data_IF_546952257179
#
_entry.id   IF_546952257179
#
_cell.length_a   1.000
_cell.length_b   1.000
_cell.length_c   1.000
_cell.angle_alpha   90.00
_cell.angle_beta   90.00
_cell.angle_gamma   90.00
#
_symmetry.space_group_name_H-M   'P 1'
#
loop_
_entity.id
_entity.type
_entity.pdbx_description
1 polymer ?
#
# COMPACT_ATOMS: atom_id res chain seq x y z
N UNK A 1 11.22 -21.75 -21.51
CA UNK A 1 11.81 -20.86 -20.45
C UNK A 1 11.73 -19.61 -20.07
N UNK A 2 10.98 -19.10 -18.91
CA UNK A 2 10.78 -18.08 -18.18
C UNK A 2 11.88 -16.47 -18.91
N UNK A 3 11.30 -16.00 -19.61
CA UNK A 3 12.42 -14.69 -19.99
C UNK A 3 12.98 -13.57 -18.28
N UNK A 4 14.19 -12.89 -18.44
CA UNK A 4 14.44 -11.83 -17.82
C UNK A 4 12.69 -11.18 -16.53
N UNK A 5 12.31 -10.36 -17.90
CA UNK A 5 11.01 -10.02 -17.90
C UNK A 5 9.74 -10.04 -17.38
N UNK A 6 9.62 -11.60 -17.09
CA UNK A 6 8.83 -12.41 -16.58
C UNK A 6 9.04 -12.37 -15.18
N UNK A 7 10.15 -12.85 -14.52
CA UNK A 7 10.83 -12.50 -13.48
C UNK A 7 10.28 -11.41 -12.31
N UNK A 8 10.76 -10.28 -13.35
CA UNK A 8 9.98 -9.07 -12.86
C UNK A 8 8.34 -9.01 -13.32
N UNK A 9 8.03 -9.13 -13.71
CA UNK A 9 6.69 -8.98 -13.83
C UNK A 9 5.70 -10.31 -13.12
N UNK A 10 5.80 -11.18 -12.79
CA UNK A 10 5.64 -11.97 -11.68
C UNK A 10 5.60 -11.53 -10.00
N UNK A 11 6.76 -10.46 -10.12
CA UNK A 11 6.73 -9.62 -8.74
C UNK A 11 5.52 -8.22 -8.53
N UNK A 12 4.90 -8.32 -9.32
CA UNK A 12 3.81 -7.36 -9.96
C UNK A 12 4.14 -5.70 -9.87
N UNK A 13 5.39 -5.27 -10.70
CA UNK A 13 5.64 -3.96 -10.28
C UNK A 13 4.88 -2.61 -10.43
N UNK A 14 3.85 -3.02 -11.04
CA UNK A 14 2.81 -1.92 -10.78
C UNK A 14 2.25 -1.75 -9.86
N UNK A 15 2.12 -2.52 -8.81
CA UNK A 15 1.68 -2.60 -7.56
C UNK A 15 2.14 -1.98 -6.19
N UNK A 16 3.86 -1.61 -6.80
CA UNK A 16 5.12 -1.11 -6.14
C UNK A 16 4.70 0.26 -5.07
N UNK A 17 4.33 1.27 -6.44
CA UNK A 17 3.64 2.60 -6.07
C UNK A 17 2.72 2.34 -4.38
N UNK A 18 2.33 1.43 -4.23
CA UNK A 18 1.71 1.63 -3.13
C UNK A 18 2.19 1.42 -2.18
N UNK A 19 3.43 0.95 -1.96
CA UNK A 19 4.64 0.67 -0.93
C UNK A 19 5.26 2.14 -1.09
N UNK A 20 5.55 2.52 -2.17
CA UNK A 20 6.42 3.41 -2.04
C UNK A 20 6.03 5.06 -2.29
N UNK A 21 4.55 4.96 -2.26
CA UNK A 21 4.30 6.08 -1.78
C UNK A 21 4.47 6.51 -0.02
N UNK A 22 3.77 5.76 0.79
CA UNK A 22 3.86 6.19 2.07
C UNK A 22 5.29 6.21 2.53
N UNK A 23 6.18 5.53 1.23
CA UNK A 23 7.65 5.84 1.93
C UNK A 23 7.92 7.09 1.25
N UNK A 24 7.99 7.38 0.43
CA UNK A 24 7.63 9.01 -0.11
C UNK A 24 7.49 9.94 0.45
N UNK A 25 6.38 10.38 1.44
CA UNK A 25 5.39 10.93 1.64
C UNK A 25 5.98 11.10 3.30
N UNK A 26 6.53 9.80 4.23
CA UNK A 26 7.34 9.75 5.19
C UNK A 26 8.73 10.57 5.43
N UNK A 27 9.43 10.67 3.77
CA UNK A 27 10.99 11.02 3.40
C UNK A 27 10.86 12.26 3.32
N UNK A 28 9.87 12.70 2.39
CA UNK A 28 9.48 14.45 2.47
C UNK A 28 8.96 15.05 3.60
N UNK A 29 8.21 14.50 4.76
CA UNK A 29 7.85 14.97 5.58
C UNK A 29 9.65 15.12 6.73
N UNK A 30 9.96 13.95 6.79
CA UNK A 30 11.62 14.50 7.02
C UNK A 30 12.26 15.56 6.87
N UNK A 31 12.49 15.79 5.45
CA UNK A 31 12.63 17.20 5.35
C UNK A 31 12.06 17.82 5.32
N UNK A 32 10.77 18.64 5.16
CA UNK A 32 10.20 19.43 6.24
C UNK A 32 10.31 19.82 7.17
N UNK A 33 10.27 18.55 8.36
CA UNK A 33 10.84 18.60 10.05
C UNK A 33 12.37 19.01 9.90
N UNK A 34 13.22 18.83 9.23
CA UNK A 34 14.67 19.17 8.96
C UNK A 34 15.03 20.74 8.79
N UNK A 35 14.17 20.89 7.24
CA UNK A 35 13.81 22.64 7.07
C UNK A 35 13.43 23.40 7.93
N UNK A 36 12.40 22.95 9.11
CA UNK A 36 11.59 23.85 9.56
C UNK A 36 12.31 23.40 11.63
N UNK A 37 13.57 22.54 11.27
CA UNK A 37 13.97 22.68 12.81
C UNK A 37 13.45 22.24 13.88
N UNK A 38 12.78 21.17 13.48
CA UNK A 38 11.84 20.13 14.24
C UNK A 38 12.77 19.25 14.54
N UNK A 39 13.67 18.56 13.29
CA UNK A 39 14.84 17.48 13.91
C UNK A 39 16.04 17.74 13.36
N UNK A 40 16.95 17.88 13.92
CA UNK A 40 18.62 18.73 13.97
C UNK A 40 19.35 17.57 12.99
N UNK A 41 19.12 16.43 13.08
CA UNK A 41 20.16 15.25 12.51
C UNK A 41 19.39 14.55 11.35
N UNK A 42 19.49 14.12 10.35
CA UNK A 42 18.75 13.48 9.49
C UNK A 42 19.70 12.52 8.60
N UNK A 43 19.71 11.04 8.58
CA UNK A 43 20.34 9.87 7.91
C UNK A 43 19.51 10.00 6.34
N UNK A 44 20.20 10.47 5.37
CA UNK A 44 19.14 10.84 3.95
C UNK A 44 19.15 9.42 3.36
N UNK A 45 20.88 8.42 3.40
CA UNK A 45 20.63 7.63 2.77
C UNK A 45 19.97 5.83 3.42
N UNK A 46 19.67 5.88 4.66
CA UNK A 46 18.57 5.58 5.49
C UNK A 46 17.35 5.69 5.08
N UNK A 47 17.07 7.02 4.71
CA UNK A 47 15.35 7.01 4.27
C UNK A 47 15.12 6.47 3.36
N UNK A 48 16.31 6.13 1.61
CA UNK A 48 16.21 5.78 0.71
C UNK A 48 16.41 4.13 0.83
N UNK A 49 16.95 3.77 1.27
CA UNK A 49 16.99 2.29 1.97
C UNK A 49 16.29 1.70 2.38
N UNK A 50 15.17 2.34 3.51
CA UNK A 50 13.89 2.35 3.85
C UNK A 50 13.14 2.58 2.56
N UNK A 51 12.90 3.44 1.86
CA UNK A 51 12.12 3.30 0.87
C UNK A 51 12.86 1.80 -0.31
N UNK A 52 13.45 1.51 -0.26
CA UNK A 52 14.28 0.50 -1.24
C UNK A 52 13.47 -0.56 -0.81
N UNK A 53 13.53 -1.06 0.91
CA UNK A 53 13.34 -2.06 1.73
C UNK A 53 11.43 -2.28 2.09
N UNK A 54 10.76 -0.86 1.84
CA UNK A 54 9.15 -1.00 1.72
C UNK A 54 9.18 -2.00 0.33
N UNK A 55 9.68 -1.81 -0.98
CA UNK A 55 9.41 -2.09 -2.37
C UNK A 55 9.75 -3.92 -2.20
N UNK A 56 10.77 -3.86 -1.37
CA UNK A 56 11.23 -5.39 -1.14
C UNK A 56 10.51 -6.17 -0.58
N UNK A 57 10.28 -5.85 0.47
CA UNK A 57 8.61 -6.19 1.11
C UNK A 57 7.49 -6.25 0.59
N UNK A 58 6.71 -5.41 -0.16
CA UNK A 58 5.96 -5.60 -1.03
C UNK A 58 6.22 -6.90 -2.69
N UNK A 59 7.19 -6.42 -2.72
CA UNK A 59 7.62 -7.66 -3.88
C UNK A 59 7.66 -9.04 -3.49
N UNK A 60 7.93 -9.76 -2.63
CA UNK A 60 8.24 -10.32 -1.87
C UNK A 60 6.92 -11.04 -0.96
N UNK A 61 5.45 -10.32 -0.54
CA UNK A 61 4.40 -10.47 -0.04
C UNK A 61 3.61 -10.72 -1.85
N UNK A 62 3.75 -10.39 -2.71
CA UNK A 62 3.06 -10.60 -4.27
C UNK A 62 3.91 -11.87 -4.87
N UNK A 63 4.73 -12.33 -4.83
CA UNK A 63 5.26 -13.32 -5.22
C UNK A 63 4.54 -14.65 -3.97
N UNK A 64 5.01 -14.40 -2.84
CA UNK A 64 4.50 -15.23 -2.03
C UNK A 64 2.79 -15.53 -1.98
N UNK A 65 2.50 -14.35 -2.03
CA UNK A 65 0.41 -14.44 -2.26
C UNK A 65 0.13 -15.12 -4.02
N UNK A 66 1.08 -15.18 -4.83
CA UNK A 66 0.69 -15.50 -6.14
C UNK A 66 1.19 -17.09 -6.01
N UNK A 67 1.83 -17.42 -5.20
CA UNK A 67 2.18 -18.59 -5.50
C UNK A 67 1.01 -19.45 -4.68
N UNK A 68 0.22 -18.41 -3.69
CA UNK A 68 -0.56 -19.48 -2.55
C UNK A 68 -2.25 -19.71 -2.95
N UNK A 69 -2.23 -18.25 -3.93
CA UNK A 69 -3.84 -18.21 -4.60
C UNK A 69 -3.43 -18.94 -5.71
N UNK A 70 -2.59 -19.47 -6.22
CA UNK A 70 -2.49 -20.36 -7.11
C UNK A 70 -2.59 -21.66 -6.93
N UNK A 71 -2.03 -22.16 -5.59
CA UNK A 71 -2.68 -23.70 -5.05
C UNK A 71 -4.22 -23.40 -4.62
N UNK A 72 -4.47 -22.43 -4.36
CA UNK A 72 -5.96 -22.86 -2.99
C UNK A 72 -6.98 -22.61 -4.38
N UNK A 73 -6.91 -22.02 -5.74
CA UNK A 73 -7.39 -22.17 -7.06
C UNK A 73 -8.25 -20.36 -6.68
N UNK A 74 -7.74 -19.84 -6.17
CA UNK A 74 -7.86 -18.30 -6.10
C UNK A 74 -7.77 -17.51 -7.57
N UNK A 75 -6.84 -17.61 -8.09
CA UNK A 75 -6.43 -17.19 -8.93
C UNK A 75 -6.87 -18.50 -10.20
N UNK A 76 -8.01 -18.21 -11.20
CA UNK A 76 -8.22 -18.57 -12.65
C UNK A 76 -8.13 -17.67 -13.75
N UNK A 77 -8.16 -18.16 -14.93
CA UNK A 77 -7.96 -17.92 -16.14
C UNK A 77 -8.88 -17.14 -16.50
N UNK A 78 -10.12 -17.02 -15.83
CA UNK A 78 -11.30 -16.37 -16.37
C UNK A 78 -11.18 -15.20 -14.91
N UNK A 79 -10.55 -15.10 -13.96
CA UNK A 79 -10.66 -14.18 -13.25
C UNK A 79 -9.96 -12.47 -13.62
N UNK A 80 -11.38 -11.67 -13.16
CA UNK A 80 -10.62 -10.13 -13.65
C UNK A 80 -9.61 -9.57 -12.71
N UNK A 81 -8.71 -8.89 -13.80
CA UNK A 81 -7.83 -8.55 -13.34
C UNK A 81 -6.10 -8.46 -13.68
N UNK A 82 -5.33 -8.50 -13.27
CA UNK A 82 -3.87 -8.40 -14.22
C UNK A 82 -3.50 -10.02 -14.22
N UNK A 83 -3.20 -11.05 -15.12
CA UNK A 83 -3.20 -11.77 -15.90
C UNK A 83 -1.91 -12.48 -15.19
N UNK A 84 -1.75 -13.75 -14.28
CA UNK A 84 -1.00 -14.53 -13.65
C UNK A 84 -0.25 -15.32 -14.38
N UNK A 85 0.66 -15.39 -14.25
CA UNK A 85 1.97 -15.92 -15.13
C UNK A 85 1.85 -17.08 -14.92
N UNK A 86 1.89 -17.57 -13.27
CA UNK A 86 1.47 -18.77 -12.96
C UNK A 86 0.74 -19.81 -13.90
N UNK A 87 -0.76 -19.02 -13.57
CA UNK A 87 -2.41 -19.52 -14.33
C UNK A 87 -1.84 -19.71 -16.00
N UNK A 88 -0.89 -18.78 -16.37
CA UNK A 88 -0.57 -18.83 -18.17
C UNK A 88 0.50 -20.18 -18.23
N UNK A 89 0.54 -20.74 -16.87
CA UNK A 89 1.87 -21.93 -17.12
C UNK A 89 3.52 -21.15 -17.92
N UNK A 90 3.11 -19.92 -17.67
CA UNK A 90 4.67 -19.44 -17.67
C UNK A 90 6.15 -19.69 -16.63
N UNK A 91 5.28 -20.07 -15.72
CA UNK A 91 6.00 -20.13 -14.47
C UNK A 91 5.50 -21.62 -13.61
N UNK A 92 5.88 -22.46 -13.53
CA UNK A 92 5.70 -23.61 -11.77
C UNK A 92 5.77 -22.17 -10.77
N UNK A 93 4.78 -23.07 -10.03
CA UNK A 93 4.78 -21.97 -8.92
C UNK A 93 5.49 -22.13 -7.70
N UNK A 94 6.28 -23.63 -7.82
CA UNK A 94 7.40 -23.67 -6.28
C UNK A 94 8.98 -22.38 -6.88
N UNK A 95 9.55 -22.44 -8.59
CA UNK A 95 10.40 -21.44 -8.27
C UNK A 95 9.98 -20.38 -8.00
N UNK A 96 8.48 -19.50 -7.92
CA UNK A 96 8.08 -18.41 -7.66
C UNK A 96 8.22 -18.06 -6.55
N UNK A 97 7.46 -19.45 -5.52
CA UNK A 97 7.63 -19.01 -3.75
C UNK A 97 9.25 -19.12 -3.19
N UNK A 98 9.97 -19.78 -4.07
CA UNK A 98 11.49 -19.72 -3.89
C UNK A 98 12.55 -18.08 -4.02
N UNK A 99 11.39 -17.38 -5.01
CA UNK A 99 11.97 -16.60 -6.03
C UNK A 99 11.59 -15.38 -4.49
N UNK A 100 10.14 -15.40 -3.94
CA UNK A 100 9.95 -14.62 -3.21
C UNK A 100 10.56 -14.56 -1.69
N UNK A 101 10.93 -15.76 -1.23
CA UNK A 101 11.79 -16.09 -0.18
C UNK A 101 13.06 -15.44 -0.28
N UNK A 102 13.62 -15.94 -1.36
CA UNK A 102 14.81 -14.79 -2.11
C UNK A 102 14.73 -13.28 -1.94
N UNK A 103 13.71 -12.96 -2.29
CA UNK A 103 13.44 -11.15 -2.17
C UNK A 103 13.36 -11.15 -0.63
N UNK A 104 12.32 -11.89 0.06
CA UNK A 104 11.82 -11.65 1.08
C UNK A 104 13.72 -11.50 2.18
N UNK A 105 14.21 -12.28 1.80
CA UNK A 105 15.77 -12.32 2.29
C UNK A 105 16.70 -11.57 2.29
N UNK A 106 16.23 -10.77 1.43
CA UNK A 106 17.47 -9.52 0.81
C UNK A 106 16.64 -8.16 1.77
N UNK A 107 15.43 -8.26 1.13
CA UNK A 107 14.63 -7.64 2.81
C UNK A 107 14.92 -7.79 4.36
N UNK A 108 14.96 -8.74 4.54
CA UNK A 108 15.36 -8.91 5.90
C UNK A 108 17.18 -9.04 6.34
N UNK A 109 17.89 -8.81 5.31
CA UNK A 109 19.24 -7.92 5.67
C UNK A 109 19.30 -7.14 5.33
N UNK A 110 18.76 -5.81 4.33
CA UNK A 110 18.81 -4.79 4.73
C UNK A 110 18.20 -4.35 5.73
N UNK A 111 16.84 -4.90 6.46
CA UNK A 111 16.35 -4.52 7.25
C UNK A 111 17.27 -5.10 9.02
N UNK A 112 18.16 -5.63 8.74
CA UNK A 112 19.03 -5.97 9.88
C UNK A 112 19.97 -5.00 9.88
N UNK A 113 20.83 -4.63 8.66
CA UNK A 113 21.20 -3.35 8.20
C UNK A 113 20.98 -2.27 8.95
N UNK A 114 19.99 -1.74 8.37
CA UNK A 114 19.45 -0.81 9.45
C UNK A 114 18.97 -0.43 10.91
N UNK A 115 18.48 -1.70 11.15
CA UNK A 115 18.33 -2.21 12.83
C UNK A 115 19.33 -2.13 13.69
N UNK A 116 20.74 -2.88 13.04
CA UNK A 116 22.40 -2.61 13.96
C UNK A 116 22.40 -1.14 14.04
N UNK A 117 21.86 -0.18 12.75
CA UNK A 117 22.54 1.53 13.02
C UNK A 117 21.91 2.35 13.68
N UNK A 118 20.21 1.68 13.57
CA UNK A 118 19.59 2.91 14.54
C UNK A 118 19.00 2.34 15.69
N UNK A 119 18.95 0.87 15.81
CA UNK A 119 18.51 0.42 17.20
C UNK A 119 16.88 -0.15 17.61
N UNK A 120 16.73 -0.64 18.68
CA UNK A 120 15.52 -1.61 18.53
C UNK A 120 14.46 -1.55 18.16
N UNK A 121 13.57 -0.08 17.90
CA UNK A 121 12.43 0.19 17.79
C UNK A 121 11.56 -0.17 16.36
N UNK A 122 13.38 -0.32 15.53
CA UNK A 122 13.01 -0.66 13.94
C UNK A 122 12.49 -2.20 13.89
N UNK A 123 12.93 -3.05 15.10
CA UNK A 123 12.77 -4.48 15.24
C UNK A 123 11.11 -5.01 15.09
N UNK A 124 10.81 -3.91 15.91
CA UNK A 124 9.52 -4.31 16.54
C UNK A 124 8.56 -3.65 14.96
N UNK A 125 8.95 -2.51 14.15
CA UNK A 125 8.00 -2.04 12.49
C UNK A 125 8.55 -3.32 11.53
N UNK A 126 9.70 -3.31 11.80
CA UNK A 126 10.05 -4.75 10.46
C UNK A 126 9.31 -5.72 10.85
N UNK A 127 9.44 -6.25 12.10
CA UNK A 127 8.38 -7.54 12.33
C UNK A 127 7.09 -7.68 11.89
N UNK A 128 6.39 -6.13 11.82
CA UNK A 128 4.95 -6.06 11.29
C UNK A 128 5.31 -6.22 9.32
N UNK A 129 5.85 -5.69 9.21
CA UNK A 129 6.60 -5.96 7.88
C UNK A 129 6.49 -7.31 6.98
N UNK A 130 7.70 -8.36 7.67
CA UNK A 130 7.67 -9.74 7.62
C UNK A 130 6.54 -10.54 7.68
N UNK A 131 5.82 -9.98 8.90
CA UNK A 131 4.19 -10.80 9.29
C UNK A 131 3.14 -10.26 7.93
N UNK A 132 2.89 -9.27 7.85
CA UNK A 132 2.65 -8.71 6.28
C UNK A 132 2.77 -9.49 5.09
N UNK A 133 4.13 -9.31 4.82
CA UNK A 133 4.78 -10.23 3.70
C UNK A 133 4.68 -11.27 2.92
N UNK A 134 4.35 -12.05 4.46
CA UNK A 134 4.44 -13.33 4.49
C UNK A 134 3.62 -14.34 4.70
N UNK A 135 2.45 -13.36 5.59
CA UNK A 135 0.93 -14.19 6.04
C UNK A 135 -0.25 -12.96 5.20
N UNK A 136 -0.03 -12.60 4.55
CA UNK A 136 -0.65 -11.77 3.59
C UNK A 136 -2.62 -12.60 3.64
N UNK A 137 -1.30 -13.53 2.86
CA UNK A 137 -2.47 -14.37 1.84
C UNK A 137 -3.64 -15.42 3.08
N UNK A 138 -3.01 -15.53 4.06
CA UNK A 138 -3.98 -16.41 5.46
C UNK A 138 -4.94 -15.15 5.94
N UNK A 139 -4.39 -13.66 6.24
CA UNK A 139 -5.32 -12.74 6.77
C UNK A 139 -5.94 -12.64 5.39
N UNK A 140 -6.00 -12.30 4.12
CA UNK A 140 -6.77 -11.86 3.25
C UNK A 140 -8.05 -13.09 3.63
N UNK A 141 -7.52 -14.22 2.99
CA UNK A 141 -8.70 -15.37 3.25
C UNK A 141 -9.72 -15.46 4.48
N UNK A 142 -9.01 -14.72 5.80
CA UNK A 142 -9.75 -14.49 6.82
C UNK A 142 -10.32 -13.01 6.45
N UNK A 143 -10.92 -12.22 5.75
CA UNK A 143 -11.53 -11.05 5.59
C UNK A 143 -10.60 -9.94 6.26
N UNK A 144 -9.86 -10.54 6.88
CA UNK A 144 -8.44 -9.17 7.65
C UNK A 144 -7.71 -8.31 6.75
N UNK A 145 -7.81 -8.68 5.30
CA UNK A 145 -7.06 -7.55 4.60
C UNK A 145 -6.91 -6.58 4.74
N UNK A 146 -7.83 -5.69 4.26
CA UNK A 146 -7.93 -4.22 4.77
C UNK A 146 -7.10 -3.74 5.88
N UNK A 147 -7.59 -4.28 6.99
CA UNK A 147 -6.72 -3.73 8.40
C UNK A 147 -4.93 -4.28 8.04
N UNK A 148 -4.46 -5.05 7.74
CA UNK A 148 -3.22 -5.61 7.59
C UNK A 148 -2.63 -4.68 6.74
N UNK A 149 -2.99 -4.16 5.52
CA UNK A 149 -3.08 -3.20 4.22
C UNK A 149 -2.84 -1.80 5.26
N UNK A 150 -3.94 -1.52 5.92
CA UNK A 150 -3.86 -0.11 6.52
C UNK A 150 -2.79 0.08 7.87
N UNK A 151 -2.34 -1.19 8.30
CA UNK A 151 -1.25 -1.04 9.31
C UNK A 151 0.18 -1.14 8.82
N UNK A 152 0.07 -1.98 7.51
CA UNK A 152 1.32 -2.31 6.96
C UNK A 152 1.64 -0.71 6.26
N UNK A 153 1.09 -0.63 5.22
CA UNK A 153 1.40 0.50 4.23
C UNK A 153 0.50 1.80 4.89
N UNK A 154 -0.10 2.26 5.66
CA UNK A 154 -1.04 3.34 5.99
C UNK A 154 0.25 3.82 7.48
N UNK A 155 0.72 2.96 8.31
CA UNK A 155 1.30 2.86 9.65
C UNK A 155 2.74 2.52 9.14
N UNK A 156 3.07 1.44 9.44
CA UNK A 156 4.59 1.41 9.95
C UNK A 156 5.65 1.52 8.81
N UNK A 157 5.39 1.53 7.64
CA UNK A 157 6.16 1.99 6.60
C UNK A 157 6.28 3.42 6.93
N UNK A 158 5.45 4.07 7.14
CA UNK A 158 5.68 6.12 7.35
C UNK A 158 6.37 6.21 8.46
N UNK A 159 6.08 5.30 9.68
CA UNK A 159 7.04 5.45 10.91
C UNK A 159 8.47 4.68 11.36
N UNK A 160 8.25 3.31 10.03
CA UNK A 160 9.79 3.20 10.13
C UNK A 160 10.49 4.01 9.31
N UNK A 161 10.57 4.71 8.04
CA UNK A 161 10.93 5.88 7.00
C UNK A 161 11.40 6.66 8.37
N UNK A 162 10.39 7.43 8.50
CA UNK A 162 11.26 8.64 9.89
C UNK A 162 11.89 7.82 10.58
N UNK A 163 11.80 6.99 11.60
CA UNK A 163 12.64 6.33 12.90
C UNK A 163 14.10 6.27 12.11
N UNK A 164 13.88 5.42 11.14
CA UNK A 164 15.75 5.20 10.38
C UNK A 164 16.32 6.39 10.18
N UNK A 165 15.83 7.65 9.53
CA UNK A 165 16.04 8.87 8.99
C UNK A 165 16.49 9.74 10.58
N UNK A 166 15.35 9.55 11.80
CA UNK A 166 16.13 10.44 12.65
C UNK A 166 16.18 9.69 13.67
N UNK A 167 16.13 8.53 14.07
CA UNK A 167 16.28 7.62 15.06
C UNK A 167 15.55 8.38 16.45
N UNK A 168 14.22 8.23 15.87
CA UNK A 168 13.20 9.30 16.87
C UNK A 168 11.60 8.80 16.40
N UNK A 169 10.72 7.84 17.26
CA UNK A 169 9.39 8.02 17.14
C UNK A 169 8.65 9.01 16.90
N UNK A 170 8.52 9.88 15.84
CA UNK A 170 7.72 10.80 15.51
C UNK A 170 6.29 10.49 15.66
N UNK A 171 5.48 10.01 16.28
CA UNK A 171 3.93 9.96 16.67
C UNK A 171 3.08 10.74 15.49
N UNK A 172 3.05 11.75 15.54
CA UNK A 172 2.42 12.80 15.02
C UNK A 172 2.30 12.31 12.88
N UNK A 173 3.21 11.73 12.58
CA UNK A 173 3.51 10.94 11.20
C UNK A 173 2.22 9.67 10.86
N UNK A 174 1.85 8.93 11.79
CA UNK A 174 0.48 8.48 11.73
C UNK A 174 -0.86 9.09 11.56
N UNK A 175 -1.11 10.42 11.94
CA UNK A 175 -1.81 11.29 11.32
C UNK A 175 -1.36 11.57 9.96
N UNK A 176 -0.73 11.69 9.44
CA UNK A 176 -0.13 12.67 8.68
C UNK A 176 0.39 11.52 7.54
N UNK A 177 0.10 10.15 7.89
CA UNK A 177 0.21 8.87 6.72
C UNK A 177 -1.40 8.12 6.59
N UNK A 178 -2.22 8.61 7.70
CA UNK A 178 -3.36 8.06 7.62
C UNK A 178 -4.09 8.22 6.17
N UNK A 179 -4.29 9.49 5.56
CA UNK A 179 -4.76 9.76 4.21
C UNK A 179 -4.36 8.29 2.85
N UNK A 180 -2.99 8.43 3.15
CA UNK A 180 -2.49 7.66 2.08
C UNK A 180 -2.54 6.38 2.25
N UNK A 181 -2.89 5.91 3.87
CA UNK A 181 -3.11 4.26 4.02
C UNK A 181 -4.42 3.70 3.71
N UNK A 182 -5.39 4.64 4.04
CA UNK A 182 -7.34 4.78 3.81
C UNK A 182 -7.25 4.26 2.00
N UNK A 183 -6.80 5.81 1.24
CA UNK A 183 -6.73 5.32 0.07
C UNK A 183 -5.89 4.25 -0.89
N UNK A 184 -4.86 3.32 -0.17
CA UNK A 184 -4.57 2.13 -0.68
C UNK A 184 -5.17 1.35 -0.43
N UNK A 185 -6.17 1.38 1.22
CA UNK A 185 -7.01 0.36 1.63
C UNK A 185 -7.94 0.49 0.57
N UNK A 186 -8.50 1.64 0.11
CA UNK A 186 -10.00 1.97 -1.25
C UNK A 186 -8.98 1.17 -2.42
N UNK A 187 -8.12 0.44 -2.99
CA UNK A 187 -7.36 0.00 -3.95
C UNK A 187 -7.39 -1.70 -3.48
N UNK A 188 -7.60 -1.97 -2.24
CA UNK A 188 -7.78 -3.62 -2.21
C UNK A 188 -9.17 -3.67 -2.21
N UNK A 189 -10.24 -2.92 -1.17
CA UNK A 189 -11.61 -2.69 -1.49
C UNK A 189 -12.20 -2.64 -2.43
N UNK A 190 -11.76 -1.93 -3.53
CA UNK A 190 -12.48 -1.77 -4.70
C UNK A 190 -12.23 -3.08 -5.72
N UNK A 191 -10.96 -3.70 -5.49
CA UNK A 191 -10.36 -4.90 -5.90
C UNK A 191 -11.66 -6.19 -5.46
N UNK A 192 -11.29 -6.54 -4.26
CA UNK A 192 -12.28 -7.20 -3.36
C UNK A 192 -13.91 -7.04 -3.48
N UNK A 193 -14.04 -6.20 -3.86
CA UNK A 193 -15.78 -5.79 -4.01
C UNK A 193 -15.77 -6.19 -5.59
N UNK A 194 -14.95 -6.09 -6.57
CA UNK A 194 -15.20 -6.43 -7.65
C UNK A 194 -15.28 -8.12 -8.03
N UNK A 195 -14.12 -8.78 -6.94
CA UNK A 195 -13.97 -10.15 -7.38
C UNK A 195 -14.98 -10.78 -5.75
N UNK A 196 -15.99 -10.44 -5.63
CA UNK A 196 -16.90 -11.05 -4.29
C UNK A 196 -17.34 -12.31 -5.17
N UNK A 197 -17.77 -12.44 -6.03
CA UNK A 197 -18.36 -13.66 -6.42
C UNK A 197 -17.06 -14.89 -6.97
N UNK A 198 -16.13 -14.35 -7.36
CA UNK A 198 -15.12 -15.20 -7.86
C UNK A 198 -14.48 -15.97 -6.46
N UNK A 199 -13.90 -14.84 -5.67
CA UNK A 199 -13.74 -15.40 -4.12
C UNK A 199 -14.41 -15.97 -3.47
N UNK A 200 -15.82 -15.97 -3.66
CA UNK A 200 -17.03 -16.76 -3.32
C UNK A 200 -16.76 -18.35 -3.47
N UNK A 201 -16.55 -18.32 -5.06
CA UNK A 201 -16.55 -19.93 -5.21
C UNK A 201 -15.10 -20.42 -4.90
N UNK A 202 -13.95 -20.03 -4.71
CA UNK A 202 -12.45 -19.76 -3.81
C UNK A 202 -13.19 -20.37 -2.60
N UNK A 203 -14.19 -20.24 -2.27
CA UNK A 203 -14.18 -20.08 -0.42
C UNK A 203 -13.43 -19.41 0.12
N UNK A 204 -13.00 -18.08 -0.18
CA UNK A 204 -12.09 -17.34 0.47
C UNK A 204 -13.72 -16.06 1.11
N UNK A 205 -13.24 -15.41 2.60
CA UNK A 205 -14.30 -14.38 3.39
C UNK A 205 -13.48 -13.54 3.17
N UNK A 206 -13.51 -12.47 2.32
CA UNK A 206 -13.28 -11.11 1.99
C UNK A 206 -14.33 -9.91 2.99
N UNK A 207 -13.56 -8.94 3.24
CA UNK A 207 -14.41 -7.69 4.28
C UNK A 207 -15.38 -7.23 3.01
N UNK A 208 -15.10 -7.34 1.92
CA UNK A 208 -16.28 -6.89 0.64
C UNK A 208 -17.44 -7.78 1.13
N UNK A 209 -17.24 -9.45 0.90
CA UNK A 209 -18.30 -10.15 1.08
C UNK A 209 -18.92 -9.90 2.36
N UNK A 210 -18.48 -9.88 3.31
CA UNK A 210 -19.07 -9.75 4.81
C UNK A 210 -20.22 -8.20 4.98
N UNK A 211 -19.75 -7.19 4.51
CA UNK A 211 -20.41 -6.10 4.16
C UNK A 211 -21.74 -6.10 3.27
N UNK A 212 -21.36 -7.03 1.98
CA UNK A 212 -21.66 -7.03 1.16
C UNK A 212 -21.77 -5.93 -0.14
N UNK A 213 -22.48 -5.75 -1.02
CA UNK A 213 -22.34 -4.34 -1.87
C UNK A 213 -22.81 -3.23 -1.37
N UNK A 214 -23.68 -3.18 -0.94
CA UNK A 214 -24.17 -1.78 -0.44
C UNK A 214 -23.15 -1.30 0.83
N UNK A 215 -22.73 -2.18 1.63
CA UNK A 215 -21.66 -1.92 2.79
C UNK A 215 -20.09 -1.25 2.18
N UNK A 216 -19.86 -2.33 1.14
CA UNK A 216 -18.40 -1.87 0.52
C UNK A 216 -18.82 -0.75 -0.11
N UNK A 217 -19.71 -0.48 -1.10
CA UNK A 217 -19.34 0.88 -1.50
C UNK A 217 -19.78 2.42 -0.73
N UNK A 218 -20.22 2.06 0.57
CA UNK A 218 -19.78 3.18 1.56
C UNK A 218 -18.83 3.16 2.29
N UNK A 219 -18.05 1.71 2.36
CA UNK A 219 -16.49 1.60 3.08
C UNK A 219 -15.95 2.77 1.89
N UNK A 220 -16.04 2.16 0.65
CA UNK A 220 -15.07 2.58 -0.18
C UNK A 220 -15.04 4.55 -0.46
N UNK A 221 -16.31 4.97 -0.23
CA UNK A 221 -16.61 6.02 -0.24
C UNK A 221 -15.93 7.00 0.88
N UNK A 222 -16.67 6.31 2.00
CA UNK A 222 -15.82 6.44 3.08
C UNK A 222 -14.23 6.61 3.64
N UNK A 223 -13.76 5.88 2.85
CA UNK A 223 -12.29 5.79 3.17
C UNK A 223 -11.47 6.96 1.97
N UNK A 224 -12.65 7.27 0.98
CA UNK A 224 -11.52 8.26 -0.16
C UNK A 224 -11.84 9.94 0.60
N UNK A 225 -13.40 9.80 0.57
CA UNK A 225 -13.81 11.46 1.79
C UNK A 225 -12.63 11.95 3.06
N UNK A 226 -13.01 10.65 4.09
CA UNK A 226 -12.04 10.82 5.35
C UNK A 226 -10.54 11.02 4.76
N UNK A 227 -10.24 10.93 4.15
CA UNK A 227 -8.45 11.00 3.67
C UNK A 227 -8.57 12.39 3.38
N UNK A 228 -9.37 12.91 2.42
CA UNK A 228 -9.17 14.27 2.48
C UNK A 228 -9.03 15.31 4.09
N UNK A 229 -10.70 14.79 4.45
CA UNK A 229 -11.09 15.27 6.02
C UNK A 229 -9.72 15.32 6.88
N UNK A 230 -8.97 13.87 6.85
CA UNK A 230 -7.38 13.95 7.76
C UNK A 230 -6.61 15.05 7.46
N UNK A 231 -6.27 14.83 6.18
CA UNK A 231 -5.41 16.30 6.09
C UNK A 231 -5.58 17.64 6.36
N UNK A 232 -7.18 17.98 6.04
CA UNK A 232 -7.66 19.39 6.93
C UNK A 232 -7.76 19.50 8.64
N UNK A 233 -7.68 18.19 8.81
CA UNK A 233 -7.24 18.19 10.29
C UNK A 233 -6.15 17.94 10.79
N UNK A 234 -5.01 17.68 10.01
CA UNK A 234 -3.94 17.42 10.37
C UNK A 234 -2.97 19.34 10.31
N UNK A 235 -3.50 19.91 9.02
CA UNK A 235 -3.28 20.85 9.10
C UNK A 235 -4.06 22.07 10.22
N UNK A 236 -5.25 22.09 10.17
CA UNK A 236 -5.65 22.63 11.66
C UNK A 236 -4.77 22.20 13.12
N UNK A 237 -4.10 21.06 13.26
CA UNK A 237 -3.35 20.65 14.36
C UNK A 237 -1.95 20.90 13.75
N UNK A 238 -1.67 22.03 12.51
CA UNK A 238 0.04 22.15 12.52
C UNK A 238 0.94 21.42 12.18
N UNK A 239 0.55 20.33 11.83
CA UNK A 239 1.11 19.05 11.40
C UNK A 239 1.99 19.35 10.06
N UNK A 240 1.00 19.88 9.56
CA UNK A 240 0.84 19.76 7.94
C UNK A 240 1.14 21.29 7.64
N UNK A 241 1.76 22.19 6.86
CA UNK A 241 1.65 23.23 6.34
C UNK A 241 0.34 23.96 5.20
N UNK A 242 -0.50 24.81 5.45
CA UNK A 242 -1.55 24.62 4.48
C UNK A 242 -1.25 24.46 2.76
N UNK A 243 -0.09 24.68 2.52
CA UNK A 243 0.42 24.19 0.51
C UNK A 243 -0.33 23.07 0.24
N UNK A 244 0.06 22.21 1.61
CA UNK A 244 -0.92 20.44 0.67
C UNK A 244 -2.13 20.40 0.73
N UNK A 245 -2.68 21.93 0.95
CA UNK A 245 -3.98 21.79 0.01
C UNK A 245 -4.01 21.59 -0.98
N UNK A 246 -2.73 21.64 -1.71
CA UNK A 246 -2.95 20.95 -3.69
C UNK A 246 -3.30 19.62 -3.86
N UNK A 247 -3.86 18.92 -2.74
CA UNK A 247 -3.66 17.82 -3.01
C UNK A 247 -5.52 17.51 -3.27
N UNK A 248 -5.75 18.57 -2.78
CA UNK A 248 -7.35 18.86 -3.47
C UNK A 248 -7.81 19.18 -4.89
N UNK A 249 -6.63 19.18 -5.87
CA UNK A 249 -6.52 19.01 -6.95
C UNK A 249 -6.79 17.75 -7.67
N UNK A 250 -6.87 16.70 -6.50
CA UNK A 250 -7.09 15.07 -7.10
C UNK A 250 -8.69 14.72 -6.60
N UNK A 251 -9.21 15.91 -6.05
CA UNK A 251 -10.59 15.59 -5.29
C UNK A 251 -11.94 14.90 -6.48
N UNK A 252 -11.94 16.20 -7.22
CA UNK A 252 -12.62 15.29 -8.83
C UNK A 252 -12.21 13.79 -9.70
N UNK A 253 -11.41 13.54 -9.17
CA UNK A 253 -11.00 12.08 -9.50
C UNK A 253 -11.44 11.11 -8.67
N UNK A 254 -11.30 11.61 -7.37
CA UNK A 254 -12.25 10.63 -6.15
C UNK A 254 -13.75 10.45 -6.55
N UNK A 255 -13.84 11.74 -6.78
CA UNK A 255 -15.63 11.94 -6.63
C UNK A 255 -16.23 11.06 -7.98
N UNK A 256 -15.22 11.15 -8.88
CA UNK A 256 -15.61 9.77 -10.51
C UNK A 256 -15.50 8.29 -9.68
N UNK A 257 -14.07 8.15 -9.36
CA UNK A 257 -14.58 6.71 -8.38
C UNK A 257 -15.55 6.57 -7.67
N UNK A 258 -15.79 7.57 -6.49
CA UNK A 258 -17.51 7.31 -5.75
C UNK A 258 -18.28 6.69 -6.91
N UNK A 259 -18.44 7.78 -8.08
CA UNK A 259 -19.40 7.58 -8.93
C UNK A 259 -19.50 6.08 -10.04
N UNK A 260 -18.47 5.91 -9.75
CA UNK A 260 -18.25 4.65 -10.48
C UNK A 260 -18.87 3.60 -9.85
N UNK A 261 -18.09 3.49 -8.05
CA UNK A 261 -17.98 2.14 -7.63
C UNK A 261 -20.11 1.87 -7.41
N UNK A 262 -20.63 3.60 -6.92
CA UNK A 262 -22.35 3.66 -6.71
C UNK A 262 -22.63 3.14 -8.06
N UNK A 263 -22.39 2.37 -9.65
CA UNK A 263 -22.81 2.12 -10.92
C UNK A 263 -22.89 0.42 -10.22
N UNK A 264 -21.98 0.30 -9.67
CA UNK A 264 -21.71 -1.35 -9.65
C UNK A 264 -23.16 -1.81 -8.63
N UNK A 265 -23.53 -3.27 -9.35
CA UNK A 265 -24.86 -4.19 -8.92
C UNK A 265 -24.27 -5.74 -9.26
N UNK A 266 -24.65 -6.27 -8.35
CA UNK A 266 -24.31 -7.88 -7.78
C UNK A 266 -24.58 -8.24 -9.11
N UNK A 267 -25.57 -8.14 -10.30
CA UNK A 267 -25.65 -9.10 -11.32
C UNK A 267 -24.57 -8.34 -12.43
N UNK A 268 -23.52 -6.71 -12.05
CA UNK A 268 -22.88 -6.46 -13.25
C UNK A 268 -21.67 -5.43 -12.01
N UNK A 269 -20.99 -7.11 -11.53
CA UNK A 269 -19.75 -6.27 -11.25
C UNK A 269 -18.68 -5.45 -12.43
N UNK A 270 -18.79 -6.30 -13.39
CA UNK A 270 -18.25 -5.68 -14.54
C UNK A 270 -17.69 -4.26 -15.17
N UNK A 271 -18.87 -3.47 -14.29
CA UNK A 271 -18.57 -2.00 -14.20
C UNK A 271 -17.65 -1.53 -13.69
N UNK A 272 -16.99 -1.96 -12.22
CA UNK A 272 -15.96 -1.52 -11.71
C UNK A 272 -14.34 -2.46 -11.72
N UNK A 273 -14.47 -3.26 -12.83
CA UNK A 273 -13.40 -3.64 -13.20
C UNK A 273 -12.35 -3.53 -13.44
N UNK A 274 -12.25 -2.20 -13.63
CA UNK A 274 -10.65 -0.80 -13.47
C UNK A 274 -10.88 -0.19 -12.34
N UNK A 275 -11.71 -0.06 -11.33
CA UNK A 275 -11.64 0.94 -9.97
C UNK A 275 -10.50 0.83 -9.37
N UNK A 276 -10.14 -0.25 -9.09
CA UNK A 276 -8.48 -0.13 -8.63
C UNK A 276 -7.31 0.26 -8.97
N UNK A 277 -7.10 0.02 -10.52
CA UNK A 277 -6.80 0.99 -11.13
C UNK A 277 -6.85 2.42 -11.24
N UNK A 278 -7.65 2.60 -10.96
CA UNK A 278 -8.32 4.21 -11.02
C UNK A 278 -8.08 4.88 -9.92
N UNK A 279 -8.54 3.95 -8.89
CA UNK A 279 -7.98 4.56 -7.43
C UNK A 279 -6.20 4.62 -7.30
N UNK A 280 -5.76 3.37 -7.60
CA UNK A 280 -4.24 3.26 -7.83
C UNK A 280 -3.84 4.44 -8.52
N UNK A 281 -4.01 5.55 -9.56
CA UNK A 281 -3.89 6.25 -10.17
C UNK A 281 -4.22 7.48 -9.08
N UNK A 282 -4.88 7.87 -8.55
CA UNK A 282 -5.79 8.51 -6.84
C UNK A 282 -4.16 8.58 -6.34
N UNK A 283 -3.81 7.24 -5.86
CA UNK A 283 -3.16 7.59 -4.74
C UNK A 283 -1.71 7.70 -5.08
N UNK A 284 -1.17 7.52 -6.25
CA UNK A 284 -0.31 8.13 -6.60
C UNK A 284 -0.32 9.70 -6.99
N UNK A 285 -1.56 10.01 -7.31
CA UNK A 285 -1.27 11.51 -7.94
C UNK A 285 -1.20 12.40 -6.20
N UNK A 286 -2.32 11.98 -5.36
CA UNK A 286 -2.29 12.44 -4.02
C UNK A 286 -1.06 12.07 -3.42
N UNK A 287 -0.02 11.49 -3.48
CA UNK A 287 1.18 11.71 -2.54
C UNK A 287 1.98 12.05 -3.87
N UNK A 288 2.28 11.85 -4.50
CA UNK A 288 3.26 12.97 -5.54
C UNK A 288 2.88 14.72 -5.15
N UNK A 289 2.16 15.22 -4.87
CA UNK A 289 1.05 15.79 -4.48
C UNK A 289 1.58 16.53 -3.33
N UNK A 290 1.14 15.51 -2.12
CA UNK A 290 1.40 15.70 -0.95
C UNK A 290 3.35 16.10 -0.69
N UNK A 291 3.89 14.62 -0.81
CA UNK A 291 5.22 14.56 -1.05
C UNK A 291 5.95 15.94 -2.01
N UNK A 292 5.55 16.39 -2.72
CA UNK A 292 5.59 17.64 -3.28
C UNK A 292 5.57 19.31 -2.66
N UNK A 293 4.55 19.02 -1.86
CA UNK A 293 4.09 20.19 -1.04
C UNK A 293 4.79 20.20 0.66
N UNK A 294 5.32 19.39 0.92
CA UNK A 294 6.44 18.67 2.05
C UNK A 294 7.84 19.07 1.64
N UNK A 295 8.25 19.11 0.06
CA UNK A 295 9.47 19.74 -0.50
C UNK A 295 9.55 21.16 -0.03
N UNK A 296 8.27 21.94 -0.66
CA UNK A 296 8.08 22.93 -0.64
C UNK A 296 7.55 24.29 0.42
N UNK A 297 7.45 23.34 1.36
CA UNK A 297 6.21 23.74 2.43
C UNK A 297 7.31 25.07 3.48
N UNK A 298 8.50 24.62 3.54
CA UNK A 298 9.69 25.27 3.76
C UNK A 298 10.02 26.42 3.87
N UNK A 299 9.81 26.91 2.09
CA UNK A 299 10.35 28.42 1.58
C UNK A 299 9.06 29.10 1.35
N UNK A 300 8.01 28.65 1.75
CA UNK A 300 6.80 30.05 1.19
C UNK A 300 5.37 30.14 3.05
#
# INVERSE_FOLDING_TARGET
MPKLKHWLMVAHPWSWPASGSPAMIAFSYVFYMYKTGVVAEVNWLFGMLAIIGAVIFHAAGNLISEYHDYVRGVDKLEKTGPVRLIVLGIFEPKPVLLYGYLVLSAGILLGIYLLVNTGFPLLIIGTIGIISSTLYYKFKYAGMSDLVIFICYGLSITLGVVYVMTTELYWPILLISTPVGMLIVAILHANNTRDMLQDKEAGIKTQAMKLGLEGSQIVYQTLLLVAYLIVAIAVMMRFLHPVVFVVLVTFPVARKNIQLMKTATVDNLVKIQFLDTYTAKLVLMFSVLLSAANFIAPFV
#
